data_IF_296023335429
#
_entry.id   IF_296023335429
#
_cell.length_a   1.000
_cell.length_b   1.000
_cell.length_c   1.000
_cell.angle_alpha   90.00
_cell.angle_beta   90.00
_cell.angle_gamma   90.00
#
_symmetry.space_group_name_H-M   'P 1'
#
loop_
_entity.id
_entity.type
_entity.pdbx_description
1 polymer ?
#
# COMPACT_ATOMS: atom_id res chain seq x y z
N UNK A 1 37.78 26.55 -19.02
CA UNK A 1 36.58 25.74 -19.68
C UNK A 1 35.73 26.26 -18.96
N UNK A 2 34.85 27.03 -20.11
CA UNK A 2 33.80 27.53 -20.15
C UNK A 2 32.61 26.36 -21.00
N UNK A 3 31.94 25.97 -19.89
CA UNK A 3 30.34 25.26 -20.58
C UNK A 3 29.25 26.10 -20.36
N UNK A 4 28.84 26.64 -21.29
CA UNK A 4 27.45 27.18 -22.24
C UNK A 4 26.62 26.31 -21.71
N UNK A 5 25.81 26.94 -21.05
CA UNK A 5 24.41 26.44 -20.26
C UNK A 5 22.83 26.36 -21.46
N UNK A 6 23.44 26.52 -22.96
CA UNK A 6 22.12 26.41 -23.92
C UNK A 6 22.07 24.94 -24.24
N UNK A 7 21.01 24.56 -24.18
CA UNK A 7 20.68 22.91 -24.95
C UNK A 7 21.00 21.88 -24.56
N UNK A 8 19.97 21.84 -23.46
CA UNK A 8 19.66 20.38 -23.29
C UNK A 8 18.39 20.68 -22.32
N UNK A 9 17.82 19.36 -22.87
CA UNK A 9 15.82 19.62 -22.42
C UNK A 9 16.11 18.91 -21.19
N UNK A 10 15.53 20.13 -19.92
CA UNK A 10 15.93 19.93 -18.29
C UNK A 10 15.07 18.98 -18.21
N UNK A 11 15.16 17.34 -18.20
CA UNK A 11 14.39 16.78 -17.80
C UNK A 11 14.45 16.40 -15.90
N UNK A 12 13.79 17.17 -15.32
CA UNK A 12 14.40 17.76 -13.90
C UNK A 12 13.35 15.98 -13.36
N UNK A 13 14.24 15.27 -13.07
CA UNK A 13 13.92 13.98 -11.97
C UNK A 13 13.00 14.37 -10.30
N UNK A 14 12.42 14.35 -9.81
CA UNK A 14 11.53 14.37 -8.50
C UNK A 14 12.55 13.28 -7.67
N UNK A 15 13.20 14.31 -6.82
CA UNK A 15 14.00 13.42 -5.83
C UNK A 15 13.54 12.22 -5.04
N UNK A 16 12.09 12.47 -4.44
CA UNK A 16 11.42 11.41 -4.34
C UNK A 16 10.99 10.52 -4.77
N UNK A 17 10.34 10.64 -5.58
CA UNK A 17 9.93 9.45 -6.40
C UNK A 17 10.23 9.04 -7.31
N UNK A 18 11.69 9.59 -7.79
CA UNK A 18 12.44 9.09 -9.42
C UNK A 18 11.50 9.52 -10.56
N UNK A 19 10.71 9.96 -11.12
CA UNK A 19 10.07 10.05 -11.88
C UNK A 19 10.71 11.59 -12.57
N UNK A 20 10.59 11.26 -14.03
CA UNK A 20 11.18 12.33 -15.32
C UNK A 20 9.78 13.12 -15.58
N UNK A 21 9.95 14.28 -15.38
CA UNK A 21 8.91 15.35 -15.78
C UNK A 21 9.21 16.43 -17.30
N UNK A 22 8.39 16.15 -18.18
CA UNK A 22 9.12 16.88 -19.02
C UNK A 22 8.39 18.91 -19.25
N UNK A 23 7.66 18.89 -17.89
CA UNK A 23 7.30 20.48 -17.93
C UNK A 23 7.74 21.18 -16.62
N UNK A 24 8.54 21.94 -16.26
CA UNK A 24 9.20 22.44 -15.24
C UNK A 24 7.37 23.63 -15.02
N UNK A 25 6.77 23.06 -14.15
CA UNK A 25 5.79 23.82 -13.65
C UNK A 25 5.78 23.30 -12.21
N UNK A 26 7.05 23.49 -11.25
CA UNK A 26 7.16 23.26 -9.90
C UNK A 26 7.11 24.17 -9.20
N UNK A 27 5.61 23.91 -8.72
CA UNK A 27 4.31 24.46 -7.44
C UNK A 27 5.32 24.87 -6.35
N UNK A 28 5.49 25.85 -5.48
CA UNK A 28 6.01 26.48 -4.25
C UNK A 28 5.27 25.17 -3.25
N UNK A 29 6.01 24.68 -2.14
CA UNK A 29 6.08 24.02 -1.15
C UNK A 29 5.06 24.13 -0.04
N UNK A 30 3.87 23.39 0.25
CA UNK A 30 2.83 23.63 1.35
C UNK A 30 3.02 24.18 2.49
N UNK A 31 4.59 24.33 2.74
CA UNK A 31 4.97 24.91 4.37
C UNK A 31 4.06 25.98 5.32
N UNK A 32 3.82 26.71 3.70
CA UNK A 32 3.33 28.50 4.38
C UNK A 32 2.08 28.91 3.89
N UNK A 33 1.05 27.88 4.68
CA UNK A 33 -0.30 28.48 5.23
C UNK A 33 -0.52 29.83 4.78
N UNK A 34 -0.32 30.33 5.97
CA UNK A 34 0.04 32.52 5.72
C UNK A 34 0.37 33.09 4.86
N UNK A 35 1.62 32.40 4.46
CA UNK A 35 2.08 33.21 3.24
C UNK A 35 1.76 32.96 1.73
N UNK A 36 0.95 31.93 1.88
CA UNK A 36 -0.20 31.34 1.09
C UNK A 36 -1.08 31.95 0.69
N UNK A 37 -1.72 32.73 1.69
CA UNK A 37 -2.97 33.53 1.19
C UNK A 37 -2.62 34.63 1.19
N UNK A 38 -1.49 35.28 1.78
CA UNK A 38 -1.13 36.80 1.02
C UNK A 38 -0.69 36.26 -0.39
N UNK A 39 0.57 35.56 -0.85
CA UNK A 39 0.84 35.33 -1.86
C UNK A 39 -0.47 35.10 -3.26
N UNK A 40 -1.85 34.50 -2.47
CA UNK A 40 -2.71 33.94 -3.34
C UNK A 40 -3.33 35.04 -3.57
N UNK A 41 -3.35 36.12 -2.74
CA UNK A 41 -4.07 37.64 -3.27
C UNK A 41 -2.96 38.45 -3.77
N UNK A 42 -1.63 38.60 -3.81
CA UNK A 42 -0.80 39.21 -4.50
C UNK A 42 -0.82 38.53 -5.55
N UNK A 43 -0.69 37.07 -6.20
CA UNK A 43 -0.98 36.60 -7.31
C UNK A 43 -2.10 36.39 -8.14
N UNK A 44 -3.39 36.57 -7.50
CA UNK A 44 -4.81 36.99 -7.99
C UNK A 44 -4.53 38.20 -8.61
N UNK A 45 -4.17 39.29 -7.88
CA UNK A 45 -3.47 40.80 -8.21
C UNK A 45 -2.82 41.10 -9.61
N UNK A 46 -1.57 40.61 -9.14
CA UNK A 46 -0.88 40.23 -10.21
C UNK A 46 -1.39 39.71 -11.53
N UNK A 47 -2.19 38.17 -11.86
CA UNK A 47 -2.42 37.58 -12.42
C UNK A 47 -3.86 39.00 -13.16
N UNK A 48 -4.84 39.43 -12.59
CA UNK A 48 -5.86 39.96 -12.54
C UNK A 48 -5.28 41.25 -13.50
N UNK A 49 -4.32 41.41 -12.96
CA UNK A 49 -3.30 42.92 -13.80
C UNK A 49 -1.97 42.92 -15.12
N UNK A 50 -2.12 41.43 -15.26
CA UNK A 50 -1.31 40.35 -16.54
C UNK A 50 -1.78 41.36 -17.62
N UNK A 51 -1.12 41.70 -18.53
CA UNK A 51 -1.02 41.47 -20.17
C UNK A 51 -1.81 40.38 -20.51
N UNK A 52 -1.36 39.04 -20.21
CA UNK A 52 -1.78 37.51 -20.43
C UNK A 52 -3.34 37.41 -20.58
N UNK A 53 -3.81 38.07 -19.51
CA UNK A 53 -5.23 38.44 -19.12
C UNK A 53 -6.17 39.04 -20.90
N UNK A 54 -5.43 39.70 -20.97
CA UNK A 54 -5.88 40.63 -22.26
C UNK A 54 -5.30 39.98 -23.71
N UNK A 55 -6.35 39.88 -24.37
CA UNK A 55 -6.27 39.82 -26.21
C UNK A 55 -5.52 40.47 -26.97
N UNK A 56 -4.27 39.43 -27.26
CA UNK A 56 -2.86 40.51 -28.10
C UNK A 56 -3.92 41.04 -29.13
N UNK A 57 -5.24 40.82 -29.73
CA UNK A 57 -5.48 41.36 -31.22
C UNK A 57 -6.38 42.00 -30.81
N UNK A 58 -7.40 41.99 -29.69
CA UNK A 58 -8.70 42.67 -29.50
C UNK A 58 -8.02 44.33 -28.48
N UNK A 59 -6.92 43.84 -28.08
CA UNK A 59 -7.21 44.44 -26.29
C UNK A 59 -8.36 44.42 -25.62
N UNK A 60 -8.60 43.17 -25.63
CA UNK A 60 -10.20 43.12 -24.40
C UNK A 60 -9.61 41.88 -23.37
N UNK A 61 -10.37 41.84 -22.23
CA UNK A 61 -10.23 41.21 -21.28
C UNK A 61 -10.54 39.37 -21.86
N UNK A 62 -10.29 38.78 -21.46
CA UNK A 62 -10.96 37.41 -21.35
C UNK A 62 -11.72 37.12 -20.57
N UNK A 63 -12.75 36.64 -21.14
CA UNK A 63 -13.57 35.99 -20.34
C UNK A 63 -14.24 35.19 -20.46
N UNK A 64 -14.60 34.48 -21.75
CA UNK A 64 -14.70 33.21 -22.18
C UNK A 64 -14.00 31.65 -21.81
N UNK A 65 -14.19 30.80 -21.55
CA UNK A 65 -13.34 29.47 -21.87
C UNK A 65 -13.96 28.83 -22.72
N UNK A 66 -12.95 28.32 -23.66
CA UNK A 66 -13.38 27.44 -24.32
C UNK A 66 -12.72 25.55 -24.21
N UNK A 67 -13.76 24.82 -24.09
CA UNK A 67 -13.34 23.51 -23.94
C UNK A 67 -12.51 23.15 -24.34
N UNK A 68 -12.87 22.71 -25.70
CA UNK A 68 -12.07 22.21 -27.06
C UNK A 68 -10.61 22.66 -26.90
N UNK A 69 -10.11 23.72 -26.53
CA UNK A 69 -9.03 24.15 -27.10
C UNK A 69 -7.84 24.34 -25.42
N UNK A 70 -9.17 24.48 -24.34
CA UNK A 70 -8.85 24.49 -23.24
C UNK A 70 -7.91 26.31 -23.09
N UNK A 71 -8.61 27.33 -23.29
CA UNK A 71 -7.85 28.25 -23.60
C UNK A 71 -9.24 29.44 -22.87
N UNK A 72 -8.69 30.62 -22.48
CA UNK A 72 -9.40 31.47 -22.77
C UNK A 72 -9.55 32.89 -23.84
N UNK A 73 -10.56 33.18 -23.67
CA UNK A 73 -10.80 33.93 -25.11
C UNK A 73 -11.71 35.21 -24.57
N UNK A 74 -11.18 36.47 -25.58
CA UNK A 74 -12.22 37.45 -25.30
C UNK A 74 -13.28 37.27 -26.35
N UNK A 75 -14.70 37.88 -26.30
CA UNK A 75 -15.63 37.85 -27.31
C UNK A 75 -16.17 38.22 -28.51
N UNK A 76 -14.59 38.59 -29.11
CA UNK A 76 -14.75 38.82 -30.54
C UNK A 76 -14.02 37.73 -30.80
N UNK A 77 -13.13 37.23 -29.86
CA UNK A 77 -12.32 35.60 -30.44
C UNK A 77 -13.52 34.41 -30.18
N UNK A 78 -14.36 34.53 -29.43
CA UNK A 78 -15.49 33.51 -29.17
C UNK A 78 -16.33 33.33 -30.33
N UNK A 79 -16.03 34.36 -31.24
CA UNK A 79 -17.20 34.44 -32.43
C UNK A 79 -16.16 34.11 -33.51
N UNK A 80 -14.81 33.92 -32.90
CA UNK A 80 -13.94 34.08 -35.06
C UNK A 80 -14.27 32.46 -35.42
N UNK A 81 -14.15 32.76 -36.62
CA UNK A 81 -14.41 31.30 -37.29
C UNK A 81 -13.46 30.59 -36.73
N UNK A 82 -12.09 30.73 -36.19
CA UNK A 82 -11.97 29.17 -35.59
C UNK A 82 -12.47 29.33 -34.46
N UNK A 83 -13.34 29.14 -33.63
CA UNK A 83 -13.69 29.05 -32.57
C UNK A 83 -15.39 28.93 -32.61
N UNK A 84 -15.74 29.42 -34.00
CA UNK A 84 -17.14 29.30 -33.94
C UNK A 84 -17.99 28.26 -33.69
N UNK A 85 -17.42 26.87 -33.74
CA UNK A 85 -18.23 25.60 -33.33
C UNK A 85 -17.63 25.07 -32.19
N UNK A 86 -16.93 25.89 -31.37
CA UNK A 86 -16.38 25.37 -29.89
C UNK A 86 -17.66 25.48 -29.33
N UNK A 87 -17.53 24.71 -28.20
CA UNK A 87 -18.60 25.69 -26.64
C UNK A 87 -17.63 25.83 -25.58
N UNK A 88 -18.27 27.17 -25.41
CA UNK A 88 -17.81 28.28 -24.74
C UNK A 88 -18.35 28.60 -23.39
N UNK A 89 -18.10 28.75 -22.49
CA UNK A 89 -19.07 29.34 -21.40
C UNK A 89 -18.01 29.99 -20.72
N UNK A 90 -18.73 31.19 -19.27
CA UNK A 90 -17.76 32.09 -19.39
C UNK A 90 -16.83 31.49 -18.14
N UNK A 91 -15.92 32.50 -17.68
CA UNK A 91 -14.35 31.48 -16.93
C UNK A 91 -14.97 31.48 -15.66
N UNK A 92 -15.82 32.07 -15.28
CA UNK A 92 -16.47 32.22 -13.55
C UNK A 92 -17.27 30.50 -13.61
N UNK A 93 -18.55 29.95 -14.25
CA UNK A 93 -18.98 29.19 -14.86
C UNK A 93 -17.83 28.26 -15.16
N UNK A 94 -16.85 27.85 -15.55
CA UNK A 94 -15.66 26.70 -16.11
C UNK A 94 -15.06 26.85 -14.69
N UNK A 95 -14.88 27.67 -14.08
CA UNK A 95 -14.09 27.44 -12.79
C UNK A 95 -14.91 27.12 -11.93
N UNK A 96 -16.47 27.04 -11.82
CA UNK A 96 -17.35 26.42 -10.98
C UNK A 96 -17.39 24.84 -11.10
N UNK A 97 -17.59 24.33 -12.40
CA UNK A 97 -18.13 23.46 -13.03
C UNK A 97 -16.60 22.49 -12.69
N UNK A 98 -15.62 22.79 -12.97
CA UNK A 98 -14.17 22.43 -12.41
C UNK A 98 -13.75 22.29 -10.98
N UNK A 99 -14.20 23.18 -10.44
CA UNK A 99 -14.10 22.97 -8.76
C UNK A 99 -14.97 21.81 -8.75
N UNK A 100 -16.04 21.55 -8.83
CA UNK A 100 -16.99 20.87 -8.31
C UNK A 100 -16.43 19.07 -8.82
N UNK A 101 -15.74 19.24 -10.32
CA UNK A 101 -15.75 17.69 -10.39
C UNK A 101 -14.08 17.37 -10.03
N UNK A 102 -13.31 18.88 -9.33
CA UNK A 102 -12.38 18.59 -9.19
C UNK A 102 -12.71 17.98 -7.26
N UNK A 103 -13.67 18.49 -6.40
CA UNK A 103 -13.48 17.94 -5.18
C UNK A 103 -14.76 16.73 -5.19
N UNK A 104 -15.36 16.55 -6.34
CA UNK A 104 -15.85 15.11 -5.98
C UNK A 104 -14.47 14.07 -6.32
N UNK A 105 -13.97 14.18 -6.96
CA UNK A 105 -12.72 13.10 -7.58
C UNK A 105 -11.87 13.60 -6.46
N UNK A 106 -11.48 14.28 -5.87
CA UNK A 106 -10.81 14.47 -4.62
C UNK A 106 -11.80 13.45 -3.35
N UNK A 107 -13.08 13.50 -3.40
CA UNK A 107 -13.99 12.47 -2.13
C UNK A 107 -13.97 10.97 -2.87
N UNK A 108 -14.02 10.77 -3.93
CA UNK A 108 -14.00 9.72 -4.43
C UNK A 108 -12.33 8.65 -3.85
N UNK A 109 -11.79 9.85 -4.16
CA UNK A 109 -9.83 9.29 -3.78
C UNK A 109 -9.73 8.87 -2.26
N UNK A 110 -10.58 9.83 -1.32
CA UNK A 110 -10.13 9.88 -0.01
C UNK A 110 -11.19 8.30 0.42
N UNK A 111 -12.41 8.27 0.34
CA UNK A 111 -13.23 7.06 0.23
C UNK A 111 -12.12 5.77 0.08
N UNK A 112 -11.90 5.61 -1.24
CA UNK A 112 -10.71 5.09 -1.70
C UNK A 112 -9.87 4.54 -0.35
N UNK A 113 -8.94 5.47 -0.31
CA UNK A 113 -8.07 5.73 0.62
C UNK A 113 -8.56 5.01 1.66
N UNK A 114 -9.42 5.64 2.25
CA UNK A 114 -10.07 4.98 3.65
C UNK A 114 -10.42 3.34 3.58
N UNK A 115 -10.64 2.82 2.37
CA UNK A 115 -11.53 2.16 2.07
C UNK A 115 -9.90 1.07 2.20
N UNK A 116 -9.14 1.24 1.55
CA UNK A 116 -7.92 0.68 1.48
C UNK A 116 -7.18 0.48 2.64
N UNK A 117 -6.99 1.70 4.02
CA UNK A 117 -6.78 1.31 5.20
C UNK A 117 -7.21 0.32 6.28
N UNK A 118 -8.75 0.12 5.31
CA UNK A 118 -9.45 -0.26 6.01
C UNK A 118 -9.34 -2.27 5.91
N UNK A 119 -8.97 -2.43 4.49
CA UNK A 119 -8.63 -3.79 4.31
C UNK A 119 -7.27 -4.19 4.62
N UNK A 120 -6.43 -2.87 4.80
CA UNK A 120 -4.68 -3.44 5.27
C UNK A 120 -5.00 -3.86 6.82
N UNK A 121 -5.77 -2.96 7.08
CA UNK A 121 -5.71 -3.65 9.12
C UNK A 121 -6.44 -4.73 9.03
N UNK A 122 -7.57 -5.56 7.86
CA UNK A 122 -7.88 -6.56 8.29
C UNK A 122 -7.06 -7.63 7.94
N UNK A 123 -6.09 -7.34 6.72
CA UNK A 123 -5.33 -8.19 6.23
C UNK A 123 -3.81 -8.50 7.33
N UNK A 124 -3.64 -7.37 8.27
CA UNK A 124 -2.44 -7.40 8.65
C UNK A 124 -3.06 -8.11 10.22
N UNK A 125 -4.49 -8.14 10.28
CA UNK A 125 -5.10 -8.75 11.57
C UNK A 125 -4.85 -10.30 11.25
N UNK A 126 -5.49 -11.04 10.07
CA UNK A 126 -5.19 -11.84 9.69
C UNK A 126 -4.20 -12.57 9.62
N UNK A 127 -2.92 -12.11 9.41
CA UNK A 127 -1.69 -12.15 9.40
C UNK A 127 -1.30 -12.25 10.78
N UNK A 128 -1.99 -11.75 11.25
CA UNK A 128 -1.42 -12.00 13.28
C UNK A 128 -1.90 -13.17 13.66
N UNK A 129 -3.09 -13.25 13.75
CA UNK A 129 -4.25 -14.50 14.05
C UNK A 129 -3.88 -16.22 13.46
N UNK A 130 -3.01 -15.49 12.13
CA UNK A 130 -2.84 -16.71 10.97
C UNK A 130 -1.21 -17.25 12.17
N UNK A 131 -0.46 -16.33 12.21
CA UNK A 131 0.95 -16.62 13.31
C UNK A 131 0.55 -17.28 14.27
N UNK A 132 -0.36 -16.93 15.07
CA UNK A 132 -0.21 -17.28 16.76
C UNK A 132 -0.92 -18.79 16.70
N UNK A 133 -1.94 -18.96 15.82
CA UNK A 133 -2.45 -20.24 15.35
C UNK A 133 -1.28 -21.40 14.83
N UNK A 134 -0.55 -20.80 14.28
CA UNK A 134 0.50 -21.99 14.02
C UNK A 134 1.41 -22.08 14.77
N UNK A 135 1.90 -21.04 15.77
CA UNK A 135 2.39 -21.20 16.91
C UNK A 135 2.21 -22.19 18.01
N UNK A 136 0.49 -21.86 17.98
CA UNK A 136 -0.37 -22.87 19.10
C UNK A 136 0.04 -24.37 18.67
N UNK A 137 0.04 -24.15 17.72
CA UNK A 137 -0.30 -25.76 16.98
C UNK A 137 0.95 -26.67 17.02
N UNK A 138 1.81 -25.78 16.87
CA UNK A 138 3.79 -26.32 16.84
C UNK A 138 3.84 -26.40 18.14
N UNK A 139 3.47 -25.79 19.25
CA UNK A 139 3.78 -25.95 20.52
C UNK A 139 2.62 -27.49 21.25
N UNK A 140 1.93 -27.54 20.62
CA UNK A 140 0.74 -28.40 20.98
C UNK A 140 1.46 -29.87 20.15
N UNK A 141 2.03 -29.78 19.04
CA UNK A 141 2.74 -31.19 18.29
C UNK A 141 4.21 -31.34 19.16
N UNK A 142 4.94 -30.27 19.76
CA UNK A 142 5.96 -30.33 20.82
C UNK A 142 5.62 -31.07 21.86
N UNK A 143 4.86 -30.47 22.38
CA UNK A 143 4.14 -31.09 24.03
C UNK A 143 4.02 -32.36 24.10
N UNK A 144 2.74 -33.49 22.92
CA UNK A 144 3.15 -34.57 22.65
C UNK A 144 4.51 -35.04 22.42
N UNK A 145 4.98 -34.88 21.35
CA UNK A 145 6.31 -35.67 21.52
C UNK A 145 7.07 -35.78 22.62
N UNK A 146 7.23 -34.61 23.39
CA UNK A 146 8.14 -34.81 24.92
C UNK A 146 7.39 -35.57 26.18
N UNK A 147 6.37 -35.89 25.40
CA UNK A 147 5.47 -37.14 26.29
C UNK A 147 6.07 -38.44 25.87
N UNK A 148 6.49 -38.93 24.56
CA UNK A 148 6.85 -40.48 24.09
C UNK A 148 8.03 -40.71 24.78
N UNK A 149 9.45 -40.15 25.64
CA UNK A 149 10.00 -40.53 26.07
C UNK A 149 10.14 -41.07 27.46
N UNK A 150 9.07 -40.73 28.10
CA UNK A 150 8.42 -40.84 29.17
C UNK A 150 7.42 -42.69 29.07
N UNK A 151 6.31 -42.49 28.30
CA UNK A 151 5.76 -43.54 27.83
C UNK A 151 6.91 -44.64 27.46
N UNK A 152 7.46 -44.96 26.36
CA UNK A 152 8.78 -45.23 25.94
C UNK A 152 9.77 -46.01 27.35
N UNK A 153 9.66 -45.50 27.72
CA UNK A 153 10.76 -45.57 29.04
C UNK A 153 9.77 -46.51 29.96
N UNK A 154 8.32 -46.42 30.21
CA UNK A 154 7.65 -47.09 30.92
C UNK A 154 7.36 -48.69 30.40
N UNK A 155 7.11 -48.62 29.41
CA UNK A 155 6.46 -49.40 28.32
C UNK A 155 8.06 -50.83 28.43
N UNK A 156 9.52 -50.21 27.84
CA UNK A 156 10.97 -50.68 27.85
C UNK A 156 10.52 -51.99 29.43
N UNK A 157 10.60 -50.49 30.63
CA UNK A 157 10.68 -51.28 31.97
C UNK A 157 9.68 -52.45 32.06
N UNK A 158 8.48 -52.33 31.68
CA UNK A 158 7.85 -53.42 32.33
C UNK A 158 7.75 -54.41 31.51
N UNK A 159 8.14 -54.60 30.26
CA UNK A 159 8.10 -55.45 29.56
C UNK A 159 9.57 -56.52 29.29
N UNK A 160 10.70 -55.66 30.20
CA UNK A 160 11.53 -56.11 30.78
C UNK A 160 11.88 -56.99 32.35
N UNK A 161 10.54 -56.20 32.53
CA UNK A 161 9.97 -56.85 33.92
C UNK A 161 9.76 -58.24 33.92
N UNK A 162 8.51 -58.27 33.02
CA UNK A 162 8.18 -59.53 32.65
C UNK A 162 8.84 -60.35 32.38
N UNK A 163 9.50 -60.32 31.54
CA UNK A 163 10.51 -61.13 31.01
C UNK A 163 11.48 -61.64 31.92
N UNK A 164 11.65 -61.52 32.59
CA UNK A 164 12.67 -61.40 33.87
C UNK A 164 11.87 -62.76 34.69
N UNK A 165 10.36 -62.59 34.94
CA UNK A 165 9.36 -63.12 36.17
C UNK A 165 9.76 -64.05 35.07
N UNK A 166 8.78 -64.56 33.93
CA UNK A 166 8.58 -65.30 32.90
C UNK A 166 10.11 -66.08 32.91
N UNK A 167 10.89 -65.56 32.96
CA UNK A 167 12.21 -66.31 32.61
C UNK A 167 12.75 -67.09 33.92
N UNK A 168 12.08 -66.32 34.95
CA UNK A 168 12.47 -67.08 36.30
C UNK A 168 11.70 -68.33 36.79
N UNK A 169 10.47 -67.91 36.87
CA UNK A 169 9.48 -69.21 36.31
C UNK A 169 10.05 -70.40 35.55
N UNK A 170 10.30 -70.49 34.15
CA UNK A 170 10.83 -71.11 33.19
C UNK A 170 12.09 -72.17 33.74
N UNK A 171 13.07 -71.52 34.61
CA UNK A 171 14.06 -71.96 35.22
C UNK A 171 13.64 -72.42 36.25
N UNK A 172 13.08 -72.43 37.34
CA UNK A 172 12.86 -72.62 38.04
C UNK A 172 11.57 -74.46 38.34
N UNK A 173 11.13 -74.13 36.63
CA UNK A 173 10.21 -75.76 36.82
C UNK A 173 11.52 -76.78 36.10
N UNK A 174 12.39 -75.80 35.40
CA UNK A 174 13.18 -76.59 34.20
C UNK A 174 14.26 -77.49 35.64
N UNK A 175 14.64 -77.06 36.58
CA UNK A 175 15.68 -77.30 38.20
C UNK A 175 14.40 -78.50 38.80
N UNK A 176 13.19 -78.20 38.85
CA UNK A 176 12.12 -79.20 39.23
C UNK A 176 12.22 -80.41 38.40
N UNK A 177 11.88 -79.86 37.33
CA UNK A 177 12.28 -81.37 36.20
C UNK A 177 13.57 -82.07 36.13
N UNK A 178 14.61 -81.32 36.15
CA UNK A 178 16.07 -82.09 36.42
C UNK A 178 16.17 -82.69 38.07
N UNK A 179 15.87 -82.44 38.71
CA UNK A 179 15.70 -82.98 40.13
C UNK A 179 14.99 -84.32 40.20
N UNK A 180 13.82 -84.18 39.70
CA UNK A 180 12.70 -85.26 39.70
C UNK A 180 13.50 -86.32 38.88
N UNK A 181 14.30 -86.12 37.67
CA UNK A 181 14.85 -87.17 36.90
C UNK A 181 16.23 -87.67 37.63
N UNK A 182 16.84 -86.84 38.55
CA UNK A 182 17.82 -87.77 38.89
C UNK A 182 17.73 -88.69 40.28
N UNK A 183 16.10 -88.32 41.13
CA UNK A 183 15.74 -89.24 41.73
C UNK A 183 15.19 -90.75 41.32
N UNK A 184 15.27 -90.80 40.00
CA UNK A 184 14.81 -92.08 39.46
C UNK A 184 15.73 -92.75 39.04
N UNK A 185 17.28 -92.81 39.38
CA UNK A 185 18.33 -93.46 38.58
C UNK A 185 18.31 -94.27 40.27
#
# INVERSE_FOLDING_TARGET
FYLNWKDSPFLVQCSECTKSTGQINLKTNIHFKKMASLARKVSLWLFLSSEEQMCGTHRETKKMFCEVDRSLLCLLCSSSQEHRDHRHCPIESAAEEHQEKLLQKMQSLWEKACENHRNLNVETTRTRCWKDYVNLRLEAIRAEYQKMPAFHHEEEKHNLEMLKKKGKDIFHRLHLSKAKMAHRR
#
